data_IF_711437595024
#
_entry.id   IF_711437595024
#
_cell.length_a   1.000
_cell.length_b   1.000
_cell.length_c   1.000
_cell.angle_alpha   90.00
_cell.angle_beta   90.00
_cell.angle_gamma   90.00
#
_symmetry.space_group_name_H-M   'P 1'
#
loop_
_entity.id
_entity.type
_entity.pdbx_description
1 polymer ?
#
# COMPACT_ATOMS: atom_id res chain seq x y z
N UNK A 1 -45.39 -46.76 -23.56
CA UNK A 1 -44.85 -45.66 -24.24
C UNK A 1 -44.28 -44.43 -23.59
N UNK A 2 -44.62 -44.93 -21.68
CA UNK A 2 -44.75 -43.21 -20.99
C UNK A 2 -43.66 -43.47 -20.12
N UNK A 3 -43.33 -44.90 -20.12
CA UNK A 3 -42.32 -45.46 -19.03
C UNK A 3 -40.99 -44.91 -19.24
N UNK A 4 -40.14 -45.01 -20.72
CA UNK A 4 -39.01 -44.90 -21.30
C UNK A 4 -39.16 -43.32 -21.12
N UNK A 5 -39.97 -42.31 -21.21
CA UNK A 5 -39.85 -41.13 -21.15
C UNK A 5 -39.65 -40.24 -20.21
N UNK A 6 -40.00 -41.38 -19.06
CA UNK A 6 -39.79 -40.41 -17.30
C UNK A 6 -38.32 -40.58 -16.96
N UNK A 7 -37.69 -42.16 -17.37
CA UNK A 7 -36.44 -42.34 -17.13
C UNK A 7 -35.22 -41.88 -18.01
N UNK A 8 -35.74 -40.88 -19.30
CA UNK A 8 -34.83 -40.14 -20.29
C UNK A 8 -34.50 -39.08 -19.40
N UNK A 9 -35.95 -38.03 -19.03
CA UNK A 9 -35.73 -36.77 -18.00
C UNK A 9 -34.99 -37.11 -16.78
N UNK A 10 -35.55 -37.95 -15.79
CA UNK A 10 -34.62 -38.32 -15.12
C UNK A 10 -32.92 -38.49 -15.19
N UNK A 11 -32.87 -38.72 -16.21
CA UNK A 11 -31.56 -39.12 -16.94
C UNK A 11 -30.70 -37.46 -17.03
N UNK A 12 -31.48 -36.93 -17.64
CA UNK A 12 -31.21 -35.17 -18.28
C UNK A 12 -30.87 -34.24 -17.02
N UNK A 13 -31.91 -34.92 -16.29
CA UNK A 13 -31.89 -33.61 -14.67
C UNK A 13 -30.67 -33.81 -14.28
N UNK A 14 -30.32 -35.52 -13.78
CA UNK A 14 -29.23 -35.66 -13.24
C UNK A 14 -27.47 -35.34 -13.70
N UNK A 15 -27.71 -34.81 -15.20
CA UNK A 15 -26.76 -34.76 -15.69
C UNK A 15 -26.30 -32.80 -15.61
N UNK A 16 -27.30 -32.66 -15.90
CA UNK A 16 -27.45 -31.06 -15.92
C UNK A 16 -27.43 -30.37 -14.55
N UNK A 17 -27.53 -31.01 -13.12
CA UNK A 17 -27.05 -30.96 -12.30
C UNK A 17 -25.67 -31.12 -11.53
N UNK A 18 -25.36 -31.85 -11.85
CA UNK A 18 -23.86 -32.37 -12.23
C UNK A 18 -23.13 -31.86 -12.69
N UNK A 19 -23.51 -31.22 -14.23
CA UNK A 19 -22.68 -30.06 -14.50
C UNK A 19 -22.47 -28.91 -14.42
N UNK A 20 -23.95 -28.01 -13.58
CA UNK A 20 -24.18 -27.06 -12.80
C UNK A 20 -23.14 -27.05 -11.52
N UNK A 21 -22.91 -28.34 -11.08
CA UNK A 21 -22.02 -27.96 -9.98
C UNK A 21 -20.43 -28.17 -10.00
N UNK A 22 -20.22 -28.94 -10.83
CA UNK A 22 -18.76 -29.05 -11.72
C UNK A 22 -18.21 -27.49 -12.26
N UNK A 23 -19.30 -26.67 -13.02
CA UNK A 23 -19.11 -25.19 -13.15
C UNK A 23 -18.94 -24.29 -12.40
N UNK A 24 -19.69 -24.44 -10.78
CA UNK A 24 -19.92 -24.06 -9.69
C UNK A 24 -18.33 -24.03 -9.43
N UNK A 25 -17.95 -25.24 -9.29
CA UNK A 25 -16.68 -25.46 -8.63
C UNK A 25 -15.58 -25.31 -9.54
N UNK A 26 -15.05 -25.20 -10.66
CA UNK A 26 -14.15 -24.54 -11.50
C UNK A 26 -14.44 -23.12 -11.38
N UNK A 27 -15.72 -22.48 -11.80
CA UNK A 27 -15.44 -20.98 -11.67
C UNK A 27 -14.79 -20.38 -9.90
N UNK A 28 -15.38 -21.07 -8.65
CA UNK A 28 -14.87 -21.17 -7.61
C UNK A 28 -12.97 -21.18 -7.66
N UNK A 29 -12.52 -22.14 -8.06
CA UNK A 29 -11.26 -22.19 -8.31
C UNK A 29 -10.13 -21.44 -9.46
N UNK A 30 -11.04 -20.84 -10.28
CA UNK A 30 -10.97 -20.12 -11.02
C UNK A 30 -10.47 -19.05 -9.75
N UNK A 31 -11.71 -18.49 -9.85
CA UNK A 31 -11.87 -16.76 -8.64
C UNK A 31 -11.11 -16.84 -7.61
N UNK A 32 -10.26 -18.17 -7.27
CA UNK A 32 -9.41 -18.42 -6.10
C UNK A 32 -8.18 -18.09 -6.61
N UNK A 33 -7.80 -18.73 -7.92
CA UNK A 33 -6.47 -18.52 -8.66
C UNK A 33 -6.26 -17.23 -8.72
N UNK A 34 -7.29 -17.05 -9.25
CA UNK A 34 -6.85 -14.96 -9.55
C UNK A 34 -6.69 -14.33 -8.88
N UNK A 35 -7.58 -14.46 -7.60
CA UNK A 35 -7.53 -13.90 -6.19
C UNK A 35 -5.61 -13.96 -5.91
N UNK A 36 -5.46 -15.12 -5.52
CA UNK A 36 -4.04 -15.66 -5.24
C UNK A 36 -2.96 -14.57 -6.03
N UNK A 37 -3.25 -14.58 -7.11
CA UNK A 37 -2.41 -14.18 -8.08
C UNK A 37 -2.36 -12.37 -7.89
N UNK A 38 -3.78 -12.14 -8.02
CA UNK A 38 -3.93 -10.45 -7.82
C UNK A 38 -3.44 -10.35 -6.27
N UNK A 39 -3.51 -11.02 -5.23
CA UNK A 39 -3.10 -11.12 -3.87
C UNK A 39 -1.63 -9.92 -3.77
N UNK A 40 -0.67 -10.15 -4.68
CA UNK A 40 0.39 -9.54 -4.49
C UNK A 40 0.53 -8.16 -5.09
N UNK A 41 -0.44 -7.95 -5.98
CA UNK A 41 -0.46 -6.84 -6.49
C UNK A 41 -1.56 -5.72 -5.49
N UNK A 42 -2.33 -6.08 -4.90
CA UNK A 42 -3.54 -5.85 -4.08
C UNK A 42 -3.25 -5.36 -2.50
N UNK A 43 -2.12 -6.06 -2.25
CA UNK A 43 -1.94 -6.25 -0.77
C UNK A 43 -1.34 -4.55 -0.45
N UNK A 44 -0.10 -4.19 -1.15
CA UNK A 44 0.07 -2.53 -0.92
C UNK A 44 -1.10 -1.59 -0.91
N UNK A 45 -2.19 -1.67 -1.90
CA UNK A 45 -2.66 -1.01 -1.96
C UNK A 45 -4.54 -0.86 -0.70
N UNK A 46 -4.44 -2.46 0.04
CA UNK A 46 -5.42 -2.68 0.95
C UNK A 46 -4.82 -2.41 2.10
N UNK A 47 -3.71 -1.92 2.64
CA UNK A 47 -2.91 -1.77 3.58
C UNK A 47 -3.03 -0.41 3.99
N UNK A 48 -3.43 0.65 2.94
CA UNK A 48 -3.08 2.28 3.21
C UNK A 48 -4.90 2.49 3.28
N UNK A 49 -5.95 1.55 2.97
CA UNK A 49 -7.40 1.86 3.14
C UNK A 49 -7.31 1.65 5.06
N UNK A 50 -6.73 0.44 5.68
CA UNK A 50 -6.98 0.22 7.03
C UNK A 50 -5.93 1.22 7.57
N UNK A 51 -4.48 1.60 7.61
CA UNK A 51 -3.55 2.41 7.99
C UNK A 51 -4.27 3.64 8.50
N UNK A 52 -5.05 4.34 7.02
CA UNK A 52 -5.28 5.89 6.69
C UNK A 52 -6.27 6.36 8.09
N UNK A 53 -7.15 5.06 8.31
CA UNK A 53 -8.07 5.32 9.77
C UNK A 53 -7.75 5.26 11.06
N UNK A 54 -6.31 4.71 11.45
CA UNK A 54 -6.03 4.93 12.68
C UNK A 54 -5.09 6.02 12.72
N UNK A 55 -4.49 6.19 11.49
CA UNK A 55 -3.26 7.56 11.25
C UNK A 55 -3.78 9.07 11.93
N UNK A 56 -5.14 8.96 11.73
CA UNK A 56 -5.69 10.13 12.28
C UNK A 56 -5.41 10.61 13.35
N UNK A 57 -5.81 10.27 14.45
CA UNK A 57 -5.30 10.08 16.18
C UNK A 57 -4.26 10.51 16.23
N UNK A 58 -3.07 9.76 15.86
CA UNK A 58 -1.28 9.73 15.56
C UNK A 58 -1.03 11.31 15.13
N UNK A 59 -1.44 11.33 14.32
CA UNK A 59 -0.62 12.86 13.62
C UNK A 59 -0.12 13.76 14.68
N UNK A 60 -1.32 13.91 15.78
CA UNK A 60 -1.21 15.28 16.79
C UNK A 60 -0.07 14.96 18.37
N UNK A 61 0.10 13.82 18.19
CA UNK A 61 1.41 13.20 19.01
C UNK A 61 2.91 12.63 18.71
N UNK A 62 2.78 12.76 17.76
CA UNK A 62 4.82 12.93 16.69
C UNK A 62 5.31 13.59 17.88
N UNK A 63 5.80 12.88 18.97
CA UNK A 63 6.97 13.09 20.08
C UNK A 63 8.39 12.99 19.56
N UNK A 64 8.90 13.87 19.74
CA UNK A 64 10.46 13.68 19.07
C UNK A 64 11.58 12.48 19.39
N UNK A 65 10.57 11.32 19.40
CA UNK A 65 11.88 9.88 19.95
C UNK A 65 11.19 9.26 18.57
N UNK A 66 12.47 8.37 18.64
CA UNK A 66 11.94 7.47 16.83
C UNK A 66 10.66 5.79 17.63
N UNK A 67 10.35 5.92 19.03
CA UNK A 67 9.41 5.55 19.21
C UNK A 67 8.35 5.95 18.84
N UNK A 68 7.81 7.15 19.05
CA UNK A 68 6.35 7.84 18.57
C UNK A 68 6.59 7.98 17.00
N UNK A 69 8.22 8.27 16.31
CA UNK A 69 8.31 8.18 14.61
C UNK A 69 7.52 6.63 14.07
N UNK A 70 7.50 5.70 15.42
CA UNK A 70 7.05 4.23 14.90
C UNK A 70 5.66 3.82 14.90
N UNK A 71 5.44 4.37 16.01
CA UNK A 71 3.61 4.20 16.09
C UNK A 71 2.85 5.38 15.37
N UNK A 72 3.51 6.14 14.66
CA UNK A 72 2.62 7.46 13.67
C UNK A 72 2.74 6.86 12.43
N UNK A 73 3.63 5.60 12.25
CA UNK A 73 3.51 4.95 11.17
C UNK A 73 5.04 5.57 9.96
N UNK A 74 5.74 6.31 10.54
CA UNK A 74 7.24 6.89 10.02
C UNK A 74 8.21 5.73 9.90
N UNK A 75 7.68 4.34 9.83
CA UNK A 75 8.57 3.61 9.31
C UNK A 75 8.90 2.51 8.22
N UNK A 76 9.45 2.14 7.28
CA UNK A 76 8.99 0.75 6.49
C UNK A 76 10.45 0.00 6.18
N UNK A 77 10.11 -0.99 5.07
CA UNK A 77 11.28 -1.95 5.39
C UNK A 77 12.43 -1.62 4.48
N UNK A 78 12.42 0.01 4.25
CA UNK A 78 13.45 0.56 3.59
C UNK A 78 14.19 2.07 4.71
N UNK A 79 13.32 1.84 5.42
CA UNK A 79 13.42 3.30 6.15
C UNK A 79 12.90 2.38 7.96
N UNK A 80 13.86 1.59 8.52
CA UNK A 80 13.87 0.59 10.00
C UNK A 80 14.02 1.66 10.87
N UNK A 81 13.51 2.02 12.07
CA UNK A 81 13.16 2.67 13.38
C UNK A 81 13.67 2.15 14.48
N UNK A 82 13.11 0.43 14.50
CA UNK A 82 13.50 -0.13 15.49
C UNK A 82 14.97 -0.61 16.42
N UNK A 83 15.78 -0.44 15.27
CA UNK A 83 17.38 -0.66 15.82
C UNK A 83 17.77 0.49 16.04
N UNK A 84 17.27 1.67 15.88
CA UNK A 84 17.61 2.75 16.67
C UNK A 84 16.98 2.75 18.14
N UNK A 85 15.69 2.32 18.56
CA UNK A 85 15.09 1.92 19.48
C UNK A 85 15.73 1.18 20.51
N UNK A 86 16.09 -0.03 19.99
CA UNK A 86 17.01 -1.48 21.06
C UNK A 86 18.47 -0.97 20.84
N UNK A 87 18.66 -0.03 20.40
CA UNK A 87 19.91 0.90 20.49
C UNK A 87 20.57 1.47 21.76
N UNK A 88 19.29 2.36 22.15
CA UNK A 88 19.01 3.52 22.65
C UNK A 88 19.41 4.69 22.31
N UNK A 89 19.17 5.15 21.05
CA UNK A 89 20.02 5.93 20.40
C UNK A 89 19.00 7.51 20.38
N UNK A 90 19.88 8.25 21.33
CA UNK A 90 19.60 9.48 21.60
C UNK A 90 19.40 10.47 20.26
N UNK A 91 19.34 10.28 19.22
CA UNK A 91 19.77 11.63 18.41
C UNK A 91 18.18 11.30 18.47
N UNK A 92 17.51 12.93 17.83
CA UNK A 92 15.99 13.46 18.06
C UNK A 92 15.10 12.99 16.84
N UNK A 93 15.51 12.01 16.11
CA UNK A 93 14.91 11.52 15.19
C UNK A 93 14.53 12.34 13.68
N UNK A 94 13.61 12.40 12.54
CA UNK A 94 13.26 13.15 12.08
C UNK A 94 13.04 14.59 12.10
N UNK A 95 13.26 15.21 11.49
CA UNK A 95 13.18 16.66 10.97
C UNK A 95 11.51 17.07 11.79
N UNK A 96 10.81 17.58 12.57
CA UNK A 96 9.81 17.89 13.11
C UNK A 96 8.97 18.50 11.77
N UNK A 97 9.50 19.53 11.29
CA UNK A 97 9.04 19.92 9.79
C UNK A 97 8.77 19.25 8.78
N UNK A 98 9.69 18.37 8.48
CA UNK A 98 9.40 17.60 7.92
C UNK A 98 8.39 16.53 7.89
N UNK A 99 8.53 15.62 9.27
CA UNK A 99 7.41 14.67 9.88
C UNK A 99 5.86 15.20 9.35
N UNK A 100 5.51 16.88 9.68
CA UNK A 100 4.28 16.96 9.56
C UNK A 100 3.70 17.26 7.86
N UNK A 101 4.93 17.48 6.90
CA UNK A 101 4.60 17.47 5.93
C UNK A 101 4.30 16.08 5.14
N UNK A 102 4.95 15.26 5.79
CA UNK A 102 5.54 13.84 4.73
C UNK A 102 3.69 13.30 5.90
N UNK A 103 3.85 13.14 7.08
CA UNK A 103 2.03 12.89 7.19
C UNK A 103 0.78 13.80 6.66
N UNK A 104 0.95 14.75 5.98
CA UNK A 104 -0.03 15.72 5.46
C UNK A 104 0.02 15.00 4.08
N UNK A 105 0.67 14.93 3.19
CA UNK A 105 1.32 13.98 2.14
C UNK A 105 0.61 12.96 2.31
N UNK A 106 0.89 11.69 3.18
CA UNK A 106 0.34 10.32 3.65
C UNK A 106 -1.57 10.71 3.96
N UNK A 107 -1.54 11.38 4.62
CA UNK A 107 -3.33 11.51 4.71
C UNK A 107 -4.11 12.42 3.39
N UNK A 108 -3.56 13.48 3.04
CA UNK A 108 -3.99 13.73 1.27
C UNK A 108 -4.07 13.07 0.11
N UNK A 109 -2.73 12.12 -0.18
CA UNK A 109 -2.67 11.60 -1.25
C UNK A 109 -3.04 9.94 -0.87
N UNK A 110 -3.05 9.58 0.31
CA UNK A 110 -3.10 8.16 0.78
C UNK A 110 -2.47 7.22 0.72
N UNK A 111 -1.27 7.87 0.57
CA UNK A 111 -0.05 7.41 0.39
C UNK A 111 1.25 6.60 1.26
N UNK A 112 1.65 5.53 0.81
CA UNK A 112 2.83 5.16 1.72
C UNK A 112 3.76 5.87 2.26
N UNK A 113 4.25 5.60 3.57
CA UNK A 113 5.17 6.39 4.04
C UNK A 113 6.75 6.58 2.88
N UNK A 114 6.89 5.98 2.85
CA UNK A 114 7.90 5.79 1.82
C UNK A 114 7.79 6.86 0.57
N UNK A 115 6.66 6.76 -0.36
CA UNK A 115 6.11 7.12 -1.30
C UNK A 115 6.00 8.49 -0.96
N UNK A 116 5.17 9.09 0.47
CA UNK A 116 5.43 10.00 0.53
C UNK A 116 6.51 10.99 1.27
N UNK A 117 7.57 10.70 1.75
CA UNK A 117 8.72 10.72 1.67
C UNK A 117 9.19 11.01 0.50
N UNK A 118 8.99 10.42 -0.50
CA UNK A 118 9.77 10.59 -1.74
C UNK A 118 9.11 11.53 -2.60
N UNK A 119 8.07 11.85 -2.35
CA UNK A 119 6.86 13.19 -3.22
C UNK A 119 7.25 14.37 -2.25
N UNK A 120 7.54 14.38 -0.87
CA UNK A 120 7.86 15.73 -0.10
C UNK A 120 9.49 15.92 -0.11
N UNK A 121 10.16 14.95 -0.77
CA UNK A 121 11.55 15.43 -1.50
C UNK A 121 11.56 16.01 -2.58
N UNK A 122 10.43 15.34 -3.87
CA UNK A 122 10.24 15.78 -5.05
C UNK A 122 9.89 17.76 -5.05
N UNK A 123 8.75 17.39 -3.98
CA UNK A 123 8.56 18.88 -3.84
C UNK A 123 9.21 20.14 -3.46
N UNK A 124 10.11 19.31 -2.54
CA UNK A 124 11.03 20.36 -1.73
C UNK A 124 12.15 21.03 -2.68
N UNK A 125 13.23 19.77 -3.29
CA UNK A 125 13.61 20.11 -4.94
C UNK A 125 12.83 21.04 -5.80
N UNK A 126 11.67 21.09 -6.26
CA UNK A 126 11.22 21.84 -7.13
C UNK A 126 10.70 23.45 -6.50
N UNK A 127 10.37 23.54 -5.33
CA UNK A 127 10.14 24.98 -4.63
C UNK A 127 11.70 25.56 -4.44
N UNK A 128 12.82 24.36 -4.50
CA UNK A 128 14.17 25.47 -4.72
C UNK A 128 14.83 25.49 -5.72
N UNK A 129 13.74 24.92 -7.14
CA UNK A 129 14.64 25.36 -8.18
C UNK A 129 15.50 24.61 -8.84
N UNK A 130 15.17 23.02 -8.06
CA UNK A 130 16.04 21.76 -8.72
C UNK A 130 15.07 20.84 -9.47
N UNK A 131 15.67 20.63 -10.47
CA UNK A 131 14.97 19.70 -11.46
C UNK A 131 14.74 18.15 -11.18
N UNK A 132 13.77 17.41 -11.43
CA UNK A 132 13.81 16.03 -11.02
C UNK A 132 15.00 15.20 -11.08
N UNK A 133 15.84 15.39 -11.81
CA UNK A 133 17.24 15.52 -12.45
C UNK A 133 18.27 15.12 -11.14
N UNK A 134 17.44 16.20 -10.27
CA UNK A 134 18.78 16.91 -9.09
C UNK A 134 19.50 18.23 -9.74
N UNK A 135 19.17 18.66 -10.83
CA UNK A 135 20.47 19.17 -11.45
C UNK A 135 19.30 21.09 -10.97
N UNK A 136 20.20 21.83 -11.01
CA UNK A 136 19.74 23.70 -10.47
C UNK A 136 18.99 23.47 -11.92
N UNK A 137 17.81 24.49 -11.92
CA UNK A 137 17.19 24.94 -13.03
C UNK A 137 17.72 26.26 -13.06
N UNK A 138 18.48 26.77 -12.65
CA UNK A 138 18.86 28.20 -12.83
C UNK A 138 20.00 28.26 -13.75
N UNK A 139 19.20 29.19 -14.91
CA UNK A 139 20.03 29.12 -15.98
C UNK A 139 21.90 29.92 -15.56
N UNK A 140 22.13 30.10 -14.41
CA UNK A 140 23.17 30.35 -14.04
C UNK A 140 24.06 29.77 -13.42
N UNK A 141 23.54 28.63 -12.63
CA UNK A 141 24.26 27.50 -12.63
C UNK A 141 25.12 27.24 -12.79
N UNK A 142 26.31 26.94 -12.46
CA UNK A 142 27.59 26.06 -13.12
C UNK A 142 27.60 24.72 -12.93
N UNK A 143 27.78 23.84 -13.07
CA UNK A 143 28.03 22.47 -12.62
C UNK A 143 28.82 22.03 -13.34
N UNK A 144 29.76 20.86 -12.57
CA UNK A 144 30.86 19.94 -12.78
C UNK A 144 30.24 18.86 -13.53
N UNK A 145 30.05 18.40 -15.13
CA UNK A 145 29.61 17.22 -15.13
C UNK A 145 30.74 16.12 -15.33
#
# INVERSE_FOLDING_TARGET
>A
MEGDQQTENLGVFYYFENYFLHFIGFTAVIGLLLLFHLRKKWLPKYRHWRASRHNQYLSMVAGSSFQDDVDSGLTSGTFDLMGNIDGGDSRKGLDEAAKKEIIAIMNKDSLTFDDARTKYFQNKMARNQIGPDGMPLDPRAFTFG
#
